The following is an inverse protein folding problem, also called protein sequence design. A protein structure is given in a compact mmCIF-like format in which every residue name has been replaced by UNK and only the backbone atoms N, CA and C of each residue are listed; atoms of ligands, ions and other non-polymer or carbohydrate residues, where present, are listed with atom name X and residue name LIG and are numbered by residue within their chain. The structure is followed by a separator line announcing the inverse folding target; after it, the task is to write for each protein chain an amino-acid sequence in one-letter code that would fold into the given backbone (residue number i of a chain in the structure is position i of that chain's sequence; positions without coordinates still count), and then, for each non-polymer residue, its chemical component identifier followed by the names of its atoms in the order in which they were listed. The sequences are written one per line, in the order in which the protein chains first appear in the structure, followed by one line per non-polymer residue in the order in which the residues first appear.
data_IF_270360007884
#
_entry.id   IF_270360007884
#
_cell.length_a   1.000
_cell.length_b   1.000
_cell.length_c   1.000
_cell.angle_alpha   90.00
_cell.angle_beta   90.00
_cell.angle_gamma   90.00
#
_symmetry.space_group_name_H-M   'P 1'
#
loop_
_entity.id
_entity.type
_entity.pdbx_description
1 polymer ?
#
# COMPACT_ATOMS: atom_id res chain seq x y z
N UNK A 1 -30.11 -58.15 3.78
CA UNK A 1 -29.34 -56.98 2.66
C UNK A 1 -27.44 -56.70 2.74
N UNK A 2 -27.45 -57.32 1.23
CA UNK A 2 -26.04 -57.01 0.68
C UNK A 2 -24.90 -56.66 1.39
N UNK A 3 -23.63 -57.13 1.33
CA UNK A 3 -22.75 -56.55 2.17
C UNK A 3 -22.51 -55.27 1.32
N UNK A 4 -22.44 -55.13 -0.26
CA UNK A 4 -22.35 -54.16 -1.10
C UNK A 4 -23.60 -53.40 -0.68
N UNK A 5 -24.41 -53.08 -0.26
CA UNK A 5 -25.38 -52.07 0.02
C UNK A 5 -24.89 -51.03 1.58
N UNK A 6 -23.95 -52.08 2.11
CA UNK A 6 -23.82 -51.34 3.57
C UNK A 6 -23.05 -49.85 2.97
N UNK A 7 -21.71 -50.83 2.36
CA UNK A 7 -20.79 -50.52 2.15
C UNK A 7 -20.63 -48.88 0.85
N UNK A 8 -21.95 -49.13 0.29
CA UNK A 8 -21.95 -47.70 -0.67
C UNK A 8 -22.78 -46.88 0.43
N UNK A 9 -23.73 -47.45 1.79
CA UNK A 9 -24.32 -46.40 2.30
C UNK A 9 -23.17 -45.32 2.76
N UNK A 10 -22.05 -46.34 3.35
CA UNK A 10 -21.11 -45.66 4.72
C UNK A 10 -20.39 -44.57 3.58
N UNK A 11 -19.91 -45.17 2.07
CA UNK A 11 -19.10 -44.15 1.74
C UNK A 11 -20.05 -42.65 1.12
N UNK A 12 -21.33 -42.83 1.32
CA UNK A 12 -22.11 -41.83 1.06
C UNK A 12 -22.30 -40.97 1.87
N UNK A 13 -22.41 -41.45 3.11
CA UNK A 13 -22.15 -40.60 4.06
C UNK A 13 -20.90 -39.86 4.58
N UNK A 14 -19.81 -41.07 4.10
CA UNK A 14 -18.37 -40.01 4.19
C UNK A 14 -18.23 -38.87 3.35
N UNK A 15 -18.69 -39.18 2.01
CA UNK A 15 -18.61 -38.46 1.03
C UNK A 15 -19.19 -36.76 1.41
N UNK A 16 -20.76 -37.27 1.84
CA UNK A 16 -21.65 -36.28 2.21
C UNK A 16 -21.70 -35.13 2.91
N UNK A 17 -20.43 -36.16 4.11
CA UNK A 17 -20.28 -35.09 5.32
C UNK A 17 -18.46 -34.23 5.02
N UNK A 18 -17.67 -34.68 4.00
CA UNK A 18 -17.02 -33.61 3.92
C UNK A 18 -17.17 -33.32 2.91
N UNK A 19 -18.10 -32.83 1.60
CA UNK A 19 -18.74 -31.98 1.34
C UNK A 19 -19.27 -30.72 1.70
N UNK A 20 -20.09 -31.20 2.48
CA UNK A 20 -21.11 -30.39 3.52
C UNK A 20 -19.66 -29.38 4.39
N UNK A 21 -18.32 -30.08 4.83
CA UNK A 21 -17.54 -29.32 5.66
C UNK A 21 -16.68 -28.43 4.90
N UNK A 22 -16.82 -29.26 3.38
CA UNK A 22 -15.67 -28.39 2.18
C UNK A 22 -16.52 -26.88 2.40
N UNK A 23 -17.72 -27.05 1.99
CA UNK A 23 -18.78 -25.77 1.43
C UNK A 23 -18.89 -25.05 2.73
N UNK A 24 -18.67 -25.45 3.88
CA UNK A 24 -18.92 -24.79 5.33
C UNK A 24 -17.49 -23.51 5.22
N UNK A 25 -16.22 -24.33 5.19
CA UNK A 25 -15.23 -23.49 5.13
C UNK A 25 -14.95 -22.62 4.27
N UNK A 26 -15.45 -22.97 2.83
CA UNK A 26 -15.18 -21.96 1.61
C UNK A 26 -16.19 -20.58 2.20
N UNK A 27 -17.47 -20.81 2.11
CA UNK A 27 -18.21 -19.71 2.86
C UNK A 27 -18.01 -18.70 3.31
N UNK A 28 -17.10 -19.40 4.71
CA UNK A 28 -16.53 -18.55 6.05
C UNK A 28 -15.10 -17.50 5.54
N UNK A 29 -13.98 -18.93 4.42
CA UNK A 29 -13.22 -17.98 3.57
C UNK A 29 -13.30 -16.96 3.04
N UNK A 30 -14.75 -17.05 1.97
CA UNK A 30 -15.13 -15.77 0.83
C UNK A 30 -15.75 -14.95 1.69
N UNK A 31 -16.10 -15.14 2.80
CA UNK A 31 -16.74 -13.50 4.26
C UNK A 31 -15.39 -12.82 4.24
N UNK A 32 -14.20 -13.59 4.65
CA UNK A 32 -13.14 -12.76 5.08
C UNK A 32 -12.14 -12.40 3.97
N UNK A 33 -12.16 -13.37 2.56
CA UNK A 33 -11.57 -12.48 1.38
C UNK A 33 -12.16 -11.28 0.78
N UNK A 34 -13.58 -11.26 1.56
CA UNK A 34 -14.20 -10.07 0.52
C UNK A 34 -13.96 -9.10 1.65
N UNK A 35 -14.01 -8.90 3.25
CA UNK A 35 -13.44 -8.11 3.99
C UNK A 35 -12.17 -7.47 3.20
N UNK A 36 -11.22 -8.35 3.23
CA UNK A 36 -9.93 -7.71 2.99
C UNK A 36 -9.50 -7.44 1.71
N UNK A 37 -10.34 -7.69 0.87
CA UNK A 37 -10.37 -7.39 -0.40
C UNK A 37 -11.06 -5.88 -0.45
N UNK A 38 -11.90 -5.27 0.43
CA UNK A 38 -12.33 -3.72 0.28
C UNK A 38 -11.45 -3.21 1.27
N UNK A 39 -10.83 -4.00 1.92
CA UNK A 39 -9.75 -3.26 2.66
C UNK A 39 -8.02 -2.27 2.24
N UNK A 40 -7.65 -3.42 1.38
CA UNK A 40 -6.25 -3.52 0.22
C UNK A 40 -6.56 -3.42 -0.98
N UNK A 41 -6.98 -2.16 -2.13
CA UNK A 41 -7.20 -2.54 -3.56
C UNK A 41 -5.87 -3.05 -4.19
N UNK A 42 -4.73 -2.34 -3.38
CA UNK A 42 -3.26 -2.44 -4.01
C UNK A 42 -3.12 -3.65 -4.43
N UNK A 43 -3.47 -4.83 -3.42
CA UNK A 43 -3.25 -6.20 -3.79
C UNK A 43 -3.80 -6.96 -4.79
N UNK A 44 -5.37 -6.47 -4.93
CA UNK A 44 -5.80 -6.77 -5.92
C UNK A 44 -5.15 -6.62 -7.79
N UNK A 45 -4.58 -5.13 -7.63
CA UNK A 45 -3.99 -4.48 -8.32
C UNK A 45 -3.17 -5.30 -8.84
N UNK A 46 -1.89 -5.96 -7.77
CA UNK A 46 -0.43 -6.45 -8.02
C UNK A 46 -1.23 -7.62 -8.16
N UNK A 47 -2.55 -8.56 -7.85
CA UNK A 47 -2.70 -9.75 -8.43
C UNK A 47 -3.41 -9.96 -9.76
N UNK A 48 -3.64 -8.62 -10.50
CA UNK A 48 -4.33 -8.79 -11.51
C UNK A 48 -2.67 -8.52 -12.38
N UNK A 49 -1.81 -7.86 -12.11
CA UNK A 49 -0.76 -6.99 -12.65
C UNK A 49 0.10 -8.34 -12.98
N UNK A 50 0.69 -9.24 -11.91
CA UNK A 50 2.24 -10.28 -12.01
C UNK A 50 1.27 -11.16 -11.84
N UNK A 51 -0.37 -11.82 -12.56
CA UNK A 51 -1.24 -13.28 -12.55
C UNK A 51 -0.83 -14.28 -11.21
N UNK A 52 -0.75 -13.48 -9.97
CA UNK A 52 -0.48 -13.85 -8.60
C UNK A 52 -1.41 -15.06 -8.64
N UNK A 53 -0.66 -16.28 -7.81
CA UNK A 53 -1.59 -17.48 -7.10
C UNK A 53 -2.60 -17.05 -6.29
N UNK A 54 -3.66 -17.83 -5.92
CA UNK A 54 -4.52 -17.36 -4.45
C UNK A 54 -3.51 -17.67 -3.02
N UNK A 55 -2.48 -18.46 -3.44
CA UNK A 55 -1.68 -18.48 -2.14
C UNK A 55 -0.79 -17.47 -2.15
N UNK A 56 -0.22 -16.69 -3.24
CA UNK A 56 0.57 -15.62 -3.29
C UNK A 56 -0.41 -14.38 -2.75
N UNK A 57 -1.25 -14.33 -3.10
CA UNK A 57 -2.29 -13.03 -3.17
C UNK A 57 -3.05 -12.87 -0.91
N UNK A 58 -2.86 -13.93 -0.87
CA UNK A 58 -2.52 -14.62 0.51
C UNK A 58 -1.92 -13.98 1.31
N UNK A 59 -0.93 -14.39 0.71
CA UNK A 59 0.10 -14.20 1.93
C UNK A 59 1.03 -12.27 1.48
N UNK A 60 0.39 -11.93 0.57
CA UNK A 60 0.57 -10.48 0.34
C UNK A 60 -0.11 -10.00 0.90
N UNK A 61 -1.42 -10.72 0.98
CA UNK A 61 -2.28 -9.37 1.69
C UNK A 61 -3.11 -9.48 3.42
N UNK A 62 -1.75 -10.66 3.96
CA UNK A 62 -1.44 -10.75 5.20
C UNK A 62 -0.21 -9.28 5.56
N UNK A 63 0.08 -9.70 4.68
CA UNK A 63 1.98 -8.42 4.77
C UNK A 63 1.02 -7.22 4.76
N UNK A 64 0.07 -6.54 4.04
CA UNK A 64 -0.15 -5.76 4.04
C UNK A 64 -1.51 -4.97 4.79
N UNK A 65 -1.83 -5.91 5.60
CA UNK A 65 -2.77 -5.83 7.06
C UNK A 65 -1.83 -5.66 8.07
N UNK A 66 -0.51 -6.75 8.26
CA UNK A 66 0.30 -6.35 9.26
C UNK A 66 1.10 -4.31 9.46
N UNK A 67 1.07 -4.41 7.73
CA UNK A 67 1.42 -2.75 7.48
C UNK A 67 0.90 -1.98 7.96
N UNK A 68 -0.79 -2.18 7.38
CA UNK A 68 -1.51 -1.34 7.46
C UNK A 68 -1.88 -0.80 9.32
N UNK A 69 -1.92 -1.99 10.22
CA UNK A 69 -2.28 -1.64 11.65
C UNK A 69 -0.99 -0.54 11.88
N UNK A 70 0.44 -0.34 12.13
CA UNK A 70 1.65 -0.26 12.03
C UNK A 70 1.32 1.38 11.30
N UNK A 71 1.26 1.59 10.08
CA UNK A 71 0.65 2.61 9.80
C UNK A 71 -0.48 3.52 10.08
N UNK A 72 -1.48 2.65 10.55
CA UNK A 72 -2.76 3.47 11.14
C UNK A 72 -2.09 4.06 12.90
N UNK A 73 -1.62 3.43 13.53
CA UNK A 73 -0.75 3.80 14.79
C UNK A 73 -0.03 5.16 14.58
N UNK A 74 0.80 5.19 13.74
CA UNK A 74 1.44 6.03 12.97
C UNK A 74 0.77 7.34 12.78
N UNK A 75 -0.28 7.49 11.77
CA UNK A 75 -0.80 8.23 11.16
C UNK A 75 -1.30 9.16 12.85
N UNK A 76 -2.43 8.24 13.57
CA UNK A 76 -2.71 8.37 15.23
C UNK A 76 -1.55 9.73 15.90
N UNK A 77 -0.37 9.29 15.76
CA UNK A 77 0.98 10.06 16.45
C UNK A 77 1.22 11.00 16.03
N UNK A 78 1.82 10.85 14.62
CA UNK A 78 1.52 12.03 13.98
C UNK A 78 0.50 13.19 13.82
N UNK A 79 -0.89 12.21 13.77
CA UNK A 79 -1.95 14.22 13.92
C UNK A 79 -1.69 14.73 15.17
N UNK A 80 -1.96 13.58 16.58
CA UNK A 80 -1.72 14.12 17.66
C UNK A 80 -0.62 15.10 18.06
N UNK A 81 0.56 14.68 17.42
CA UNK A 81 1.66 15.43 17.54
C UNK A 81 1.96 16.65 16.47
N UNK A 82 1.50 16.99 15.11
CA UNK A 82 1.21 18.22 14.41
C UNK A 82 -0.03 18.89 15.01
N UNK A 83 -1.10 18.18 15.90
CA UNK A 83 -2.23 19.16 16.62
C UNK A 83 -1.16 19.40 17.43
N UNK A 84 -0.72 18.96 18.45
CA UNK A 84 0.10 19.61 19.72
C UNK A 84 0.96 20.99 19.45
N UNK A 85 1.85 20.53 18.56
CA UNK A 85 2.76 21.96 17.93
C UNK A 85 1.75 23.13 17.66
N UNK A 86 1.32 22.67 16.17
CA UNK A 86 0.48 23.61 15.71
C UNK A 86 -0.58 24.84 17.11
N UNK A 87 -1.02 23.95 18.40
CA UNK A 87 -1.99 24.76 19.17
C UNK A 87 -0.64 25.34 20.09
N UNK A 88 0.19 24.49 20.49
CA UNK A 88 0.99 25.02 21.70
C UNK A 88 2.72 25.66 20.98
N UNK A 89 2.68 26.02 20.15
CA UNK A 89 4.02 26.44 19.30
C UNK A 89 4.67 27.65 19.87
N UNK A 90 3.52 28.78 20.44
CA UNK A 90 3.99 29.92 20.90
C UNK A 90 4.44 29.52 22.04
N UNK A 91 3.67 29.15 22.63
CA UNK A 91 3.96 28.79 24.77
C UNK A 91 5.58 27.33 24.76
N UNK A 92 6.20 27.07 23.65
CA UNK A 92 7.16 25.58 23.77
C UNK A 92 8.18 26.71 23.50
N UNK A 93 9.29 26.66 23.88
CA UNK A 93 10.57 26.64 24.03
C UNK A 93 11.02 26.25 22.56
N UNK A 94 12.20 26.72 22.35
CA UNK A 94 12.97 26.62 21.14
C UNK A 94 12.75 25.11 21.09
N UNK A 95 13.65 24.42 22.06
CA UNK A 95 14.17 23.38 22.15
C UNK A 95 13.10 22.15 22.07
N UNK A 96 11.64 22.78 22.97
CA UNK A 96 10.63 21.79 22.89
C UNK A 96 10.08 21.45 21.24
N UNK A 97 10.36 22.65 20.59
CA UNK A 97 9.57 22.86 19.15
C UNK A 97 10.32 21.96 17.80
N UNK A 98 12.09 22.19 18.74
CA UNK A 98 12.87 21.37 17.72
C UNK A 98 12.35 20.05 18.18
N UNK A 99 12.60 19.14 19.23
CA UNK A 99 12.01 18.14 19.27
C UNK A 99 11.24 17.75 18.80
N UNK A 100 9.69 18.29 18.86
CA UNK A 100 8.31 17.99 18.58
C UNK A 100 8.65 17.77 16.83
N UNK A 101 9.66 18.97 15.98
CA UNK A 101 10.32 18.97 14.67
C UNK A 101 10.81 17.54 14.52
N UNK A 102 11.51 16.98 15.07
CA UNK A 102 12.75 15.84 15.28
C UNK A 102 11.72 14.09 15.17
N UNK A 103 10.79 14.52 16.30
CA UNK A 103 9.96 12.91 16.54
C UNK A 103 9.13 13.36 15.27
N UNK A 104 8.39 14.38 14.56
CA UNK A 104 8.29 14.31 13.03
C UNK A 104 8.74 13.63 11.75
N UNK A 105 9.83 13.96 12.02
CA UNK A 105 10.62 13.89 11.44
C UNK A 105 11.43 11.71 11.54
N UNK A 106 10.95 11.82 12.19
CA UNK A 106 11.43 10.19 12.53
C UNK A 106 10.25 9.28 12.57
N UNK A 107 8.97 9.65 13.00
CA UNK A 107 8.15 9.30 12.13
C UNK A 107 7.87 9.17 10.95
N UNK A 108 8.18 10.29 9.67
CA UNK A 108 8.35 9.81 8.44
C UNK A 108 9.92 9.32 8.40
N UNK A 109 10.93 9.17 8.80
CA UNK A 109 11.44 7.92 8.79
C UNK A 109 10.67 6.28 8.71
N UNK A 110 10.21 6.40 9.84
CA UNK A 110 9.52 4.99 10.43
C UNK A 110 8.51 4.42 9.16
N UNK A 111 7.77 5.12 8.75
CA UNK A 111 6.93 5.03 7.70
C UNK A 111 7.76 4.49 6.36
N UNK A 112 8.98 4.80 6.00
CA UNK A 112 9.69 4.77 4.93
C UNK A 112 10.38 3.54 5.52
N UNK A 113 10.44 3.37 6.32
CA UNK A 113 11.37 1.78 6.57
C UNK A 113 10.14 0.57 6.72
N UNK A 114 9.00 1.39 6.77
CA UNK A 114 7.62 0.06 6.95
C UNK A 114 7.49 -0.61 5.33
N UNK A 115 7.40 0.99 4.69
CA UNK A 115 7.09 0.63 3.23
C UNK A 115 8.22 -0.54 2.53
N UNK A 116 9.41 0.16 2.84
CA UNK A 116 10.52 -0.79 2.66
C UNK A 116 10.61 -2.42 2.59
N UNK A 117 10.28 -2.43 4.05
CA UNK A 117 9.93 -3.30 4.43
C UNK A 117 8.96 -4.25 3.79
N UNK A 118 7.60 -3.62 3.60
CA UNK A 118 6.56 -4.51 3.24
C UNK A 118 6.92 -5.06 2.08
N UNK A 119 7.63 -4.07 1.37
CA UNK A 119 7.93 -4.35 -0.21
C UNK A 119 9.24 -5.33 -0.74
N UNK A 120 9.88 -5.33 0.79
CA UNK A 120 10.96 -6.50 0.39
C UNK A 120 10.14 -7.97 0.65
N UNK A 121 9.20 -7.89 1.90
CA UNK A 121 8.54 -9.03 2.29
C UNK A 121 7.30 -9.60 1.12
N UNK A 122 6.59 -8.34 0.67
CA UNK A 122 5.96 -8.60 -1.32
C UNK A 122 7.30 -9.50 -2.11
N UNK A 123 7.96 -8.68 -2.18
CA UNK A 123 8.87 -9.37 -3.51
C UNK A 123 9.50 -11.03 -3.29
N UNK A 124 9.93 -11.44 -1.56
CA UNK A 124 10.11 -12.39 -1.35
C UNK A 124 9.41 -13.60 -1.75
N UNK A 125 7.90 -13.07 -1.63
CA UNK A 125 6.49 -14.42 -1.95
C UNK A 125 6.34 -14.62 -3.53
N UNK A 126 7.36 -13.54 -4.58
CA UNK A 126 7.39 -13.54 -5.99
C UNK A 126 7.91 -14.75 -6.54
N UNK A 127 7.69 -15.57 -7.80
CA UNK A 127 8.41 -16.08 -8.70
C UNK A 127 9.80 -15.16 -8.78
N UNK A 128 11.11 -15.57 -9.60
CA UNK A 128 11.34 -14.90 -10.31
C UNK A 128 11.09 -14.41 -11.51
N UNK A 129 10.35 -14.51 -12.10
CA UNK A 129 10.41 -14.03 -13.37
C UNK A 129 8.60 -12.73 -13.09
N UNK A 130 7.73 -13.35 -12.11
CA UNK A 130 7.03 -11.82 -11.26
C UNK A 130 8.12 -10.86 -10.76
N UNK A 131 9.05 -10.88 -10.12
CA UNK A 131 10.11 -10.66 -9.87
C UNK A 131 10.88 -9.26 -10.41
N UNK A 132 11.28 -9.48 -11.47
CA UNK A 132 11.48 -8.97 -12.62
C UNK A 132 10.29 -8.36 -12.91
N UNK A 133 9.48 -8.63 -13.56
CA UNK A 133 8.52 -7.72 -13.96
C UNK A 133 8.39 -6.63 -12.85
N UNK A 134 8.07 -6.83 -11.58
CA UNK A 134 7.93 -5.92 -10.29
C UNK A 134 8.69 -5.29 -10.15
N UNK A 135 10.39 -5.71 -10.27
CA UNK A 135 11.08 -4.44 -10.50
C UNK A 135 11.22 -3.33 -11.46
N UNK A 136 11.08 -3.85 -12.52
CA UNK A 136 10.84 -3.14 -14.09
C UNK A 136 9.55 -1.95 -14.29
N UNK A 137 8.89 -2.35 -12.86
CA UNK A 137 7.32 -1.54 -13.18
C UNK A 137 7.58 -0.48 -12.19
N UNK A 138 8.24 -0.84 -11.26
CA UNK A 138 9.16 -0.15 -10.16
C UNK A 138 9.98 1.07 -10.56
N UNK A 139 10.72 0.40 -11.49
CA UNK A 139 11.99 1.30 -12.02
C UNK A 139 11.23 2.41 -12.81
N UNK A 140 10.13 2.03 -13.78
CA UNK A 140 9.28 2.70 -14.81
C UNK A 140 8.51 3.74 -13.79
N UNK A 141 8.23 3.40 -12.65
CA UNK A 141 7.37 4.59 -12.08
C UNK A 141 8.37 5.33 -11.48
N UNK A 142 9.58 5.44 -10.83
CA UNK A 142 10.46 5.73 -10.55
C UNK A 142 11.09 6.63 -11.55
N UNK A 143 11.46 6.06 -12.62
CA UNK A 143 11.26 7.28 -13.78
C UNK A 143 10.50 8.51 -14.83
N UNK A 144 9.47 8.11 -14.29
CA UNK A 144 8.14 8.76 -14.92
C UNK A 144 8.21 9.73 -13.80
N UNK A 145 8.07 9.60 -12.33
CA UNK A 145 8.60 10.40 -11.32
C UNK A 145 9.22 11.62 -11.41
N UNK A 146 10.58 10.84 -12.00
CA UNK A 146 11.66 11.69 -12.62
C UNK A 146 10.93 12.83 -13.90
N UNK A 147 10.75 12.54 -14.74
CA UNK A 147 10.04 13.08 -16.25
C UNK A 147 9.03 13.94 -15.87
N UNK A 148 7.93 13.41 -14.48
CA UNK A 148 6.94 14.69 -14.16
C UNK A 148 7.47 15.57 -13.40
N UNK A 149 8.58 15.31 -12.76
CA UNK A 149 9.06 16.77 -11.59
C UNK A 149 9.82 17.50 -12.93
N UNK A 150 10.32 16.64 -13.90
CA UNK A 150 11.62 17.68 -15.16
C UNK A 150 10.46 18.57 -15.47
N UNK A 151 9.31 18.15 -16.25
CA UNK A 151 8.18 18.51 -17.04
C UNK A 151 7.80 19.94 -15.99
N UNK A 152 7.11 19.87 -14.94
CA UNK A 152 6.81 21.15 -13.92
C UNK A 152 8.15 21.97 -13.53
N UNK A 153 9.18 21.50 -13.56
CA UNK A 153 10.06 22.57 -13.64
C UNK A 153 10.22 23.51 -14.83
N UNK A 154 10.35 22.79 -16.12
CA UNK A 154 10.58 23.29 -17.31
C UNK A 154 8.69 24.12 -17.41
N UNK A 155 7.68 23.90 -17.07
CA UNK A 155 6.42 24.52 -17.29
C UNK A 155 6.75 26.05 -16.23
N UNK A 156 6.81 25.77 -14.99
CA UNK A 156 7.82 26.64 -14.27
C UNK A 156 8.43 28.03 -14.83
N UNK A 157 9.43 27.35 -15.32
CA UNK A 157 10.87 28.31 -15.75
C UNK A 157 10.04 29.05 -17.00
N UNK A 158 9.49 28.48 -17.58
CA UNK A 158 8.28 28.99 -19.12
C UNK A 158 7.68 29.98 -18.63
N UNK A 159 6.73 29.73 -17.67
CA UNK A 159 5.65 30.71 -17.28
C UNK A 159 6.42 32.07 -16.17
N UNK A 160 7.34 32.15 -15.97
CA UNK A 160 8.63 33.06 -15.17
C UNK A 160 9.66 34.27 -16.60
N UNK A 161 9.64 33.33 -17.25
CA UNK A 161 10.17 33.94 -18.55
C UNK A 161 9.12 34.54 -19.23
N UNK A 162 7.98 34.20 -19.64
CA UNK A 162 6.67 34.64 -20.15
C UNK A 162 6.92 36.10 -19.05
N UNK A 163 6.14 36.07 -18.07
CA UNK A 163 6.13 37.25 -17.52
C UNK A 163 6.80 38.44 -17.59
N UNK A 164 8.59 37.85 -16.90
CA UNK A 164 9.68 39.11 -17.28
C UNK A 164 9.75 39.36 -18.27
N UNK A 165 9.17 39.05 -19.76
CA UNK A 165 9.28 39.16 -21.27
C UNK A 165 8.07 40.51 -21.32
N UNK A 166 6.96 40.09 -20.72
CA UNK A 166 6.01 40.94 -20.29
C UNK A 166 6.00 41.97 -19.48
N UNK A 167 6.86 42.50 -18.45
CA UNK A 167 7.46 43.46 -17.51
C UNK A 167 8.13 44.59 -18.28
N UNK A 168 8.98 43.58 -19.33
CA UNK A 168 10.07 44.51 -20.08
C UNK A 168 9.16 45.03 -21.26
N UNK A 169 8.50 44.92 -21.90
CA UNK A 169 7.83 44.98 -23.00
C UNK A 169 6.89 46.47 -21.97
N UNK A 170 6.15 45.98 -20.97
CA UNK A 170 5.53 47.40 -20.53
C UNK A 170 6.24 48.43 -19.76
N UNK A 171 7.50 48.32 -19.48
CA UNK A 171 8.15 49.43 -18.94
C UNK A 171 8.90 49.85 -20.71
N UNK A 172 9.00 49.88 -21.38
CA UNK A 172 9.73 49.79 -22.67
C UNK A 172 8.56 50.61 -23.43
N UNK A 173 6.88 50.80 -23.24
CA UNK A 173 6.30 51.53 -23.93
C UNK A 173 5.73 52.66 -22.89
N UNK A 174 6.38 52.86 -21.15
CA UNK A 174 6.06 53.74 -20.86
C UNK A 174 7.00 54.89 -20.51
#
# INVERSE_FOLDING_TARGET
MNNIDKMKNTIRTIFGIALMTFAVNTMAQDEKKAEVSETHPEVEHLAKTYDLTPEQVQAITEIYAESAERNMSLDKETKDLKVKYGENMKEMTPSERDQTKGQLEDYTKERKMLEMVRERKVMSVLTKEQLERYKEAAAQRAEERKQHEMKEKMETKEKIEMKEKSEMKEKSEK
#
